data_IF_544848603166
#
_entry.id   IF_544848603166
#
_cell.length_a   1.000
_cell.length_b   1.000
_cell.length_c   1.000
_cell.angle_alpha   90.00
_cell.angle_beta   90.00
_cell.angle_gamma   90.00
#
_symmetry.space_group_name_H-M   'P 1'
#
loop_
_entity.id
_entity.type
_entity.pdbx_description
1 polymer ?
#
# COMPACT_ATOMS: atom_id res chain seq x y z
N UNK A 1 12.09 -0.35 4.93
CA UNK A 1 13.16 -0.19 3.76
C UNK A 1 12.62 -1.40 2.54
N UNK A 2 12.48 -0.49 1.27
CA UNK A 2 12.34 -1.06 0.31
C UNK A 2 13.27 -1.84 -0.48
N UNK A 3 13.26 -2.27 -1.70
CA UNK A 3 13.80 -2.38 -2.89
C UNK A 3 14.89 -1.58 -2.94
N UNK A 4 14.46 0.06 -3.77
CA UNK A 4 15.38 1.08 -3.61
C UNK A 4 14.97 2.17 -2.81
N UNK A 5 14.22 2.32 -2.07
CA UNK A 5 13.87 3.98 -1.22
C UNK A 5 13.73 3.36 -0.09
N UNK A 6 13.76 4.07 1.09
CA UNK A 6 13.70 4.09 2.47
C UNK A 6 12.72 4.86 2.79
N UNK A 7 12.15 4.41 4.56
CA UNK A 7 11.21 5.47 4.82
C UNK A 7 11.32 5.60 6.30
N UNK A 8 11.46 6.97 7.20
CA UNK A 8 12.03 7.49 8.00
C UNK A 8 10.58 7.76 8.43
N UNK A 9 10.67 7.67 9.83
CA UNK A 9 9.77 7.78 10.74
C UNK A 9 10.01 8.59 11.87
N UNK A 10 9.84 9.91 12.50
CA UNK A 10 10.15 10.57 13.20
C UNK A 10 9.11 10.00 14.77
N UNK A 11 9.69 10.72 15.98
CA UNK A 11 8.71 10.11 17.31
C UNK A 11 7.85 11.36 17.29
N UNK A 12 7.68 12.53 17.00
CA UNK A 12 6.70 13.43 16.61
C UNK A 12 5.10 12.92 15.43
N UNK A 13 5.97 11.90 14.66
CA UNK A 13 5.02 11.06 13.52
C UNK A 13 5.19 11.57 12.33
N UNK A 14 6.14 12.40 12.12
CA UNK A 14 6.57 12.95 10.74
C UNK A 14 7.25 11.56 9.92
N UNK A 15 6.78 11.55 8.76
CA UNK A 15 7.57 10.66 7.41
C UNK A 15 8.37 11.54 6.48
N UNK A 16 9.76 10.98 6.55
CA UNK A 16 10.62 11.27 5.83
C UNK A 16 10.70 9.66 4.34
N UNK A 17 11.43 10.38 3.39
CA UNK A 17 11.76 9.56 2.03
C UNK A 17 12.88 10.23 1.66
N UNK A 18 13.44 8.54 0.71
CA UNK A 18 14.64 8.88 -0.48
C UNK A 18 14.62 7.76 -0.66
N UNK A 19 15.57 7.62 -1.97
CA UNK A 19 15.62 6.75 -2.89
C UNK A 19 14.56 6.94 -3.78
N UNK A 20 14.83 5.53 -4.80
CA UNK A 20 13.73 5.77 -5.86
C UNK A 20 12.73 5.87 -6.05
N UNK A 21 11.86 6.78 -6.91
CA UNK A 21 10.89 7.40 -7.14
C UNK A 21 10.06 7.26 -8.28
N UNK A 22 10.60 6.45 -8.88
CA UNK A 22 10.01 6.29 -10.39
C UNK A 22 8.64 6.24 -10.28
N UNK A 23 8.20 5.18 -9.24
CA UNK A 23 6.32 4.75 -8.89
C UNK A 23 5.68 5.64 -8.17
N UNK A 24 6.81 6.60 -7.97
CA UNK A 24 5.93 7.91 -6.74
C UNK A 24 6.23 6.86 -5.16
N UNK A 25 6.99 6.12 -5.27
CA UNK A 25 7.24 5.25 -3.47
C UNK A 25 7.54 6.22 -2.51
N UNK A 26 8.43 7.47 -2.51
CA UNK A 26 8.44 7.87 -1.93
C UNK A 26 7.38 8.71 -1.48
N UNK A 27 6.30 9.05 -2.13
CA UNK A 27 5.34 10.16 -1.69
C UNK A 27 5.29 11.49 -1.47
N UNK A 28 6.12 12.23 -2.54
CA UNK A 28 6.52 13.66 -1.96
C UNK A 28 5.59 14.12 -3.07
N UNK A 29 4.60 13.54 -3.75
CA UNK A 29 3.48 14.27 -4.24
C UNK A 29 4.02 14.69 -6.48
N UNK A 30 5.17 13.78 -6.63
CA UNK A 30 5.43 13.34 -7.98
C UNK A 30 6.18 11.80 -8.00
N UNK A 31 6.93 11.70 -9.56
CA UNK A 31 7.62 10.65 -9.38
C UNK A 31 8.89 10.68 -10.55
N UNK A 32 9.48 11.83 -9.83
CA UNK A 32 11.03 12.26 -10.09
C UNK A 32 12.02 11.59 -9.11
N UNK A 33 12.52 11.31 -9.92
CA UNK A 33 13.91 10.14 -9.28
C UNK A 33 15.06 10.05 -9.58
N UNK A 34 16.04 9.65 -9.00
CA UNK A 34 15.89 9.88 -7.48
C UNK A 34 15.69 10.49 -6.43
N UNK A 35 15.14 10.47 -5.62
CA UNK A 35 14.92 11.65 -4.34
C UNK A 35 16.06 11.33 -3.38
N UNK A 36 17.08 12.33 -3.86
CA UNK A 36 18.65 12.21 -3.09
C UNK A 36 18.93 12.69 -1.78
N UNK A 37 17.53 13.36 -0.82
CA UNK A 37 18.01 13.69 0.17
C UNK A 37 16.20 13.11 1.19
N UNK A 38 16.48 13.52 2.31
CA UNK A 38 15.16 12.46 3.24
C UNK A 38 14.41 13.55 3.42
N UNK A 39 13.39 13.51 2.20
CA UNK A 39 12.11 14.86 2.06
C UNK A 39 10.83 13.95 2.87
N UNK A 40 10.15 15.00 3.13
CA UNK A 40 8.85 14.95 3.91
C UNK A 40 8.29 14.70 2.74
N UNK A 41 6.93 13.58 3.15
CA UNK A 41 5.70 12.71 2.44
C UNK A 41 5.19 14.42 2.39
N UNK A 42 4.39 13.99 1.09
CA UNK A 42 3.03 14.88 0.79
C UNK A 42 1.75 14.28 1.57
N UNK A 43 1.78 14.24 3.19
CA UNK A 43 0.65 13.97 3.97
C UNK A 43 0.80 14.61 4.90
N UNK A 44 -1.33 14.78 5.08
CA UNK A 44 -1.59 16.28 5.41
C UNK A 44 -2.53 15.63 6.86
N UNK A 45 -2.85 14.26 7.28
CA UNK A 45 -3.19 13.47 8.16
C UNK A 45 -2.77 13.38 9.63
N UNK A 46 -3.89 13.04 10.48
CA UNK A 46 -2.80 12.42 11.97
C UNK A 46 -1.33 12.22 11.92
N UNK A 47 -1.05 12.15 12.82
CA UNK A 47 0.60 11.33 12.94
C UNK A 47 0.73 10.53 12.97
N UNK A 48 1.77 9.83 12.01
CA UNK A 48 1.75 8.06 11.95
C UNK A 48 2.57 7.47 12.65
N UNK A 49 2.09 6.14 13.10
CA UNK A 49 2.96 5.76 14.11
C UNK A 49 3.65 4.50 13.75
N UNK A 50 3.73 3.90 12.75
CA UNK A 50 4.40 3.13 11.71
C UNK A 50 4.48 3.54 10.31
N UNK A 51 5.19 2.75 9.59
CA UNK A 51 6.03 2.78 8.20
C UNK A 51 6.44 1.11 7.55
N UNK A 52 6.43 0.99 6.68
CA UNK A 52 6.75 0.22 6.13
C UNK A 52 6.80 0.19 4.45
N UNK A 53 7.56 -0.62 3.80
CA UNK A 53 7.78 -0.97 2.09
C UNK A 53 7.60 -2.34 1.77
N UNK A 54 7.10 -2.14 0.43
CA UNK A 54 7.35 -3.41 -0.52
C UNK A 54 8.50 -2.97 -1.09
N UNK A 55 8.55 -3.69 -2.32
CA UNK A 55 9.19 -3.29 -3.27
C UNK A 55 9.58 -2.13 -3.95
N UNK A 56 8.52 -1.72 -4.68
CA UNK A 56 8.09 -0.47 -5.43
C UNK A 56 7.35 0.54 -5.10
N UNK A 57 6.47 0.14 -3.04
CA UNK A 57 5.42 0.68 -3.06
C UNK A 57 5.74 0.46 -1.17
N UNK A 58 5.03 1.63 -0.55
CA UNK A 58 4.98 2.27 0.60
C UNK A 58 3.69 2.39 1.33
N UNK A 59 3.41 2.05 2.85
CA UNK A 59 2.55 1.63 3.01
C UNK A 59 2.74 2.65 4.75
N UNK A 60 1.49 3.40 5.08
CA UNK A 60 2.01 3.97 6.67
C UNK A 60 0.53 4.15 7.29
N UNK A 61 1.10 4.06 8.78
CA UNK A 61 -0.21 3.60 9.38
C UNK A 61 -0.48 5.19 10.28
N UNK A 62 -1.43 5.58 10.92
CA UNK A 62 -1.91 6.72 11.35
C UNK A 62 -2.41 6.30 12.95
N UNK A 63 -2.17 7.27 13.65
CA UNK A 63 -2.51 7.20 15.10
C UNK A 63 -3.83 6.38 15.32
N UNK A 64 -4.78 7.03 14.33
CA UNK A 64 -6.07 6.39 13.92
C UNK A 64 -6.50 5.10 13.94
N UNK A 65 -5.32 4.09 13.32
CA UNK A 65 -5.74 3.22 12.62
C UNK A 65 -5.93 2.85 10.90
N UNK A 66 -5.99 4.27 10.39
CA UNK A 66 -5.56 4.07 9.06
C UNK A 66 -4.70 3.72 8.36
N UNK A 67 -5.06 3.00 7.55
CA UNK A 67 -3.54 2.86 6.47
C UNK A 67 -3.68 3.61 4.94
N UNK A 68 -2.54 4.26 4.63
CA UNK A 68 -2.57 4.56 3.35
C UNK A 68 -1.35 3.92 2.52
N UNK A 69 -1.53 4.15 1.17
CA UNK A 69 -0.35 3.03 0.33
C UNK A 69 -0.15 4.18 -0.72
N UNK A 70 0.81 3.93 -1.17
CA UNK A 70 1.83 4.66 -2.07
C UNK A 70 2.38 4.07 -3.43
N UNK A 71 2.88 4.47 -4.44
CA UNK A 71 4.18 3.70 -5.39
C UNK A 71 2.94 3.20 -6.74
N UNK A 72 4.12 2.33 -6.98
CA UNK A 72 3.49 0.80 -7.98
C UNK A 72 1.90 0.44 -7.80
N UNK A 73 1.13 0.06 -8.59
CA UNK A 73 -0.21 -0.40 -8.09
C UNK A 73 -0.53 -2.06 -8.59
N UNK A 74 0.48 -2.32 -9.94
CA UNK A 74 0.13 -3.33 -10.37
C UNK A 74 -0.28 -4.55 -10.54
N UNK A 75 -0.72 -5.48 -9.29
CA UNK A 75 -0.89 -5.95 -8.51
C UNK A 75 -2.46 -5.50 -7.78
N UNK A 76 -2.43 -4.93 -7.68
CA UNK A 76 -3.35 -4.01 -6.30
C UNK A 76 -2.68 -3.77 -5.21
N UNK A 77 -1.80 -4.23 -4.84
CA UNK A 77 -0.89 -3.81 -3.97
C UNK A 77 -0.69 -2.73 -2.79
N UNK A 78 -1.52 -1.73 -3.53
CA UNK A 78 -2.01 -0.27 -2.62
C UNK A 78 -3.37 -0.30 -2.17
N UNK A 79 -3.95 -1.50 -2.60
CA UNK A 79 -5.36 -1.65 -1.60
C UNK A 79 -6.18 -1.22 -1.94
N UNK A 80 -6.52 -0.38 -3.40
CA UNK A 80 -7.60 0.59 -3.62
C UNK A 80 -8.42 -0.14 -5.27
N UNK A 81 -8.71 -1.24 -4.88
CA UNK A 81 -9.23 -1.93 -6.05
C UNK A 81 -9.41 -1.65 -7.43
N UNK A 82 -7.95 -1.63 -7.83
CA UNK A 82 -7.06 -1.39 -9.18
C UNK A 82 -6.11 -1.63 -9.01
N UNK A 83 -5.30 -1.85 -10.17
CA UNK A 83 -4.34 -2.29 -10.64
C UNK A 83 -3.14 -1.14 -11.14
N UNK A 84 -4.16 0.27 -11.38
CA UNK A 84 -3.75 1.22 -12.34
C UNK A 84 -3.43 1.25 -13.69
N UNK A 85 -3.62 0.00 -14.06
CA UNK A 85 -2.97 0.20 -15.42
C UNK A 85 -3.58 0.72 -16.48
N UNK A 86 -3.46 1.76 -17.21
CA UNK A 86 -3.57 2.33 -18.49
C UNK A 86 -3.15 2.55 -19.87
N UNK A 87 -3.76 2.81 -21.00
CA UNK A 87 -3.29 2.70 -22.48
C UNK A 87 -2.55 4.04 -22.82
N UNK A 88 -1.54 4.33 -23.01
CA UNK A 88 -1.27 5.84 -23.56
C UNK A 88 -1.64 5.47 -24.70
N UNK A 89 -1.24 4.64 -25.87
CA UNK A 89 -1.43 4.37 -26.63
C UNK A 89 -1.80 2.44 -27.02
N UNK A 90 -2.38 2.29 -28.78
CA UNK A 90 -2.00 0.99 -28.51
C UNK A 90 -1.30 -0.35 -28.04
N UNK A 91 -0.02 0.25 -28.21
CA UNK A 91 1.02 -0.58 -28.01
C UNK A 91 1.87 -0.17 -26.37
N UNK A 92 1.21 0.90 -25.92
CA UNK A 92 2.00 1.00 -24.33
C UNK A 92 0.86 1.37 -23.26
N UNK A 93 1.35 0.40 -22.17
CA UNK A 93 0.47 -0.08 -20.99
C UNK A 93 1.66 1.04 -20.17
N UNK A 94 0.90 1.37 -19.42
CA UNK A 94 1.57 1.90 -17.81
C UNK A 94 0.67 1.86 -17.10
N UNK A 95 0.96 2.59 -16.22
CA UNK A 95 0.21 2.53 -14.67
C UNK A 95 -0.03 4.48 -13.91
N UNK A 96 -1.30 4.09 -13.96
CA UNK A 96 -2.00 5.35 -12.64
C UNK A 96 -0.66 5.47 -11.25
N UNK A 97 0.48 5.57 -11.10
CA UNK A 97 1.29 5.77 -9.81
C UNK A 97 0.11 6.66 -8.85
N UNK A 98 -0.09 6.07 -7.58
CA UNK A 98 0.25 7.27 -6.61
C UNK A 98 1.03 7.81 -5.91
N UNK A 99 1.71 9.16 -5.98
CA UNK A 99 2.36 9.84 -5.89
C UNK A 99 2.18 10.30 -4.53
N UNK A 100 1.35 9.82 -3.63
CA UNK A 100 1.29 11.07 -2.39
C UNK A 100 -0.01 9.46 -1.85
N UNK A 101 0.22 9.87 -0.06
CA UNK A 101 -0.25 8.66 0.45
C UNK A 101 -1.79 8.75 0.39
N UNK A 102 -2.33 7.66 -0.08
CA UNK A 102 -3.90 7.39 -0.45
C UNK A 102 -4.66 6.19 0.79
N UNK A 103 -5.70 6.98 1.53
CA UNK A 103 -6.20 5.94 2.43
C UNK A 103 -6.68 4.94 1.76
N UNK A 104 -6.47 3.45 2.74
CA UNK A 104 -7.32 2.19 2.05
C UNK A 104 -8.43 2.51 2.01
N UNK A 105 -9.46 2.37 1.53
CA UNK A 105 -10.83 2.81 1.50
C UNK A 105 -11.94 1.80 2.03
N UNK A 106 -11.41 0.37 1.79
CA UNK A 106 -12.50 -1.03 2.26
C UNK A 106 -11.43 -1.98 2.33
N UNK A 107 -12.13 -2.77 2.84
CA UNK A 107 -11.71 -3.98 3.48
C UNK A 107 -12.90 -4.53 3.35
N UNK A 108 -12.68 -6.20 3.07
CA UNK A 108 -13.65 -7.20 2.64
C UNK A 108 -13.42 -8.43 3.24
N UNK A 109 -14.68 -9.32 3.78
CA UNK A 109 -14.35 -10.79 3.72
C UNK A 109 -15.05 -11.04 2.31
N UNK A 110 -14.78 -12.36 1.92
CA UNK A 110 -15.19 -13.30 0.89
C UNK A 110 -15.40 -15.08 1.15
N UNK A 111 -16.86 -15.58 1.42
CA UNK A 111 -17.25 -16.70 2.17
C UNK A 111 -17.04 -17.02 0.91
N UNK A 112 -17.42 -18.94 1.27
CA UNK A 112 -17.01 -20.01 0.23
C UNK A 112 -17.49 -20.03 -0.58
N UNK A 113 -19.03 -19.56 -0.81
CA UNK A 113 -19.97 -19.02 -2.11
C UNK A 113 -19.57 -18.46 -2.86
N UNK A 114 -18.46 -17.33 -2.73
CA UNK A 114 -17.77 -16.06 -3.51
C UNK A 114 -18.70 -14.86 -3.34
N UNK A 115 -19.77 -14.84 -1.94
CA UNK A 115 -20.30 -13.46 -1.65
C UNK A 115 -19.56 -12.72 -0.97
N UNK A 116 -19.00 -11.09 -1.26
CA UNK A 116 -17.85 -10.29 -0.69
C UNK A 116 -19.48 -9.29 0.03
N UNK A 117 -18.35 -9.24 1.13
CA UNK A 117 -19.52 -8.40 2.13
C UNK A 117 -18.11 -7.04 2.90
N UNK A 118 -18.51 -5.77 2.74
CA UNK A 118 -17.48 -5.09 3.40
C UNK A 118 -17.69 -5.26 4.51
N UNK A 119 -16.08 -5.24 5.31
CA UNK A 119 -15.67 -4.83 7.16
C UNK A 119 -16.26 -3.68 7.60
N UNK A 120 -17.09 -3.46 8.17
CA UNK A 120 -16.67 -2.62 8.71
C UNK A 120 -16.01 -2.16 10.33
N UNK A 121 -15.46 -0.81 10.36
CA UNK A 121 -15.05 -0.30 11.96
C UNK A 121 -13.20 -1.44 12.01
N UNK A 122 -13.10 -1.43 10.63
CA UNK A 122 -11.24 -1.68 10.22
C UNK A 122 -10.61 -0.73 11.17
N UNK A 123 -9.76 -0.94 12.39
CA UNK A 123 -8.82 0.30 12.86
C UNK A 123 -6.93 -1.23 12.63
N UNK A 124 -6.60 -0.73 12.30
CA UNK A 124 -5.60 -1.62 11.92
C UNK A 124 -4.58 -0.56 13.21
N UNK A 125 -4.08 -2.02 13.41
CA UNK A 125 -2.87 -1.97 14.40
C UNK A 125 -1.14 -2.38 14.44
N UNK A 126 -1.39 -3.43 13.24
CA UNK A 126 0.14 -3.44 12.85
C UNK A 126 -0.24 -4.21 11.14
N UNK A 127 1.53 -3.84 10.58
CA UNK A 127 0.83 -4.44 9.15
C UNK A 127 2.74 -5.00 8.66
N UNK A 128 2.33 -5.74 7.99
CA UNK A 128 4.13 -6.28 7.41
C UNK A 128 3.60 -6.28 5.70
N UNK A 129 4.85 -6.08 5.49
CA UNK A 129 4.74 -5.82 3.70
C UNK A 129 6.17 -6.73 2.93
N UNK A 130 5.47 -7.63 2.10
CA UNK A 130 6.33 -8.52 0.98
C UNK A 130 6.65 -7.43 -0.13
N UNK A 131 7.43 -8.07 -1.04
CA UNK A 131 7.72 -7.39 -2.37
C UNK A 131 6.51 -6.17 -2.74
N UNK A 132 5.40 -7.60 -2.96
CA UNK A 132 4.03 -7.07 -3.91
C UNK A 132 2.55 -7.44 -3.48
N UNK A 133 3.51 -7.80 -2.15
CA UNK A 133 1.95 -7.95 -1.12
C UNK A 133 1.95 -7.23 0.35
N UNK A 134 0.96 -6.74 0.86
CA UNK A 134 1.16 -6.47 2.25
C UNK A 134 -0.04 -7.34 3.01
N UNK A 135 0.32 -7.61 4.74
CA UNK A 135 -0.73 -7.99 5.71
C UNK A 135 -1.13 -7.08 6.80
N UNK A 136 -2.14 -6.98 6.68
CA UNK A 136 -2.52 -6.33 8.37
C UNK A 136 -3.67 -7.08 9.17
N UNK A 137 -3.14 -6.44 10.31
CA UNK A 137 -4.33 -6.90 11.30
C UNK A 137 -4.58 -5.49 12.30
N UNK A 138 -6.09 -6.12 12.61
CA UNK A 138 -6.98 -4.53 13.13
C UNK A 138 -6.89 -5.03 14.87
N UNK A 139 -7.28 -4.03 15.49
CA UNK A 139 -7.88 -3.90 17.09
C UNK A 139 -8.81 -5.90 17.34
N UNK A 140 -9.35 -5.93 16.53
CA UNK A 140 -10.33 -6.92 16.51
C UNK A 140 -9.74 -8.19 16.51
N UNK A 141 -8.49 -8.52 16.10
CA UNK A 141 -7.66 -9.52 15.95
C UNK A 141 -8.26 -9.80 14.36
N UNK A 142 -8.52 -9.46 13.47
CA UNK A 142 -9.07 -10.05 12.12
C UNK A 142 -7.29 -9.96 11.56
N UNK A 143 -7.14 -10.69 10.15
CA UNK A 143 -5.90 -10.74 9.62
C UNK A 143 -6.79 -10.20 8.39
N UNK A 144 -5.84 -9.22 7.45
CA UNK A 144 -6.15 -8.86 6.35
C UNK A 144 -4.87 -9.08 5.05
N UNK A 145 -5.11 -9.79 3.73
CA UNK A 145 -3.64 -9.50 3.09
C UNK A 145 -4.27 -9.58 1.59
N UNK A 146 -3.13 -8.48 0.94
CA UNK A 146 -3.72 -7.94 -0.72
C UNK A 146 -2.36 -7.53 -1.43
N UNK A 147 -2.55 -7.81 -2.78
CA UNK A 147 -1.24 -7.69 -3.61
C UNK A 147 -1.41 -8.84 -4.86
N UNK A 148 -0.34 -9.01 -4.81
CA UNK A 148 0.72 -10.14 -5.71
C UNK A 148 -0.38 -11.99 -5.06
N UNK A 149 -1.12 -12.96 -5.13
CA UNK A 149 -1.42 -13.68 -4.89
C UNK A 149 -0.77 -14.86 -5.24
N UNK A 150 0.33 -14.83 -6.49
CA UNK A 150 1.19 -16.05 -6.72
C UNK A 150 1.58 -16.72 -5.56
N UNK A 151 2.24 -17.99 -5.88
CA UNK A 151 2.03 -19.04 -4.95
C UNK A 151 1.72 -18.86 -3.51
N UNK A 152 0.34 -18.32 -3.67
CA UNK A 152 -0.37 -18.77 -2.04
C UNK A 152 0.02 -17.83 -1.12
N UNK A 153 0.87 -16.61 -1.71
CA UNK A 153 1.62 -15.89 -0.16
C UNK A 153 0.48 -14.91 0.30
N UNK A 154 -0.82 -14.97 -0.23
CA UNK A 154 -2.15 -14.39 0.33
C UNK A 154 -2.59 -14.74 1.45
N UNK A 155 -2.47 -16.78 1.16
CA UNK A 155 -3.07 -17.34 2.33
C UNK A 155 -4.95 -17.52 2.13
N UNK A 156 -5.07 -17.53 1.10
CA UNK A 156 -7.08 -17.52 0.91
C UNK A 156 -7.04 -18.94 0.34
N UNK A 157 -6.47 -20.02 0.04
CA UNK A 157 -6.54 -21.23 -0.64
C UNK A 157 -6.48 -21.19 -1.86
N UNK A 158 -6.12 -20.19 -2.56
CA UNK A 158 -5.61 -19.79 -3.96
C UNK A 158 -4.84 -18.76 -4.13
N UNK A 159 -4.46 -18.92 -5.69
CA UNK A 159 -3.44 -17.84 -6.39
C UNK A 159 -3.76 -16.32 -7.15
N UNK A 160 -5.15 -16.02 -6.36
CA UNK A 160 -5.66 -14.54 -7.00
C UNK A 160 -4.90 -13.90 -6.67
N UNK A 161 -4.66 -12.87 -7.09
CA UNK A 161 -4.42 -11.48 -6.44
C UNK A 161 -5.50 -10.75 -6.17
N UNK A 162 -5.10 -10.00 -4.96
CA UNK A 162 -6.23 -9.29 -4.38
C UNK A 162 -6.11 -7.58 -4.44
N UNK A 163 -6.77 -7.25 -5.00
CA UNK A 163 -6.48 -5.31 -5.40
C UNK A 163 -7.98 -4.67 -3.94
N UNK A 164 -7.93 -5.48 -3.13
CA UNK A 164 -8.93 -4.79 -2.09
C UNK A 164 -8.10 -5.82 -0.59
N UNK A 165 -7.80 -5.14 0.58
CA UNK A 165 -7.74 -5.56 1.38
C UNK A 165 -8.82 -7.12 1.58
N UNK A 166 -8.16 -8.14 2.02
CA UNK A 166 -9.48 -9.35 2.27
C UNK A 166 -8.58 -10.59 3.51
#
# INVERSE_FOLDING_TARGET
>A
VGRHHTLFLTDTGTVYACGENKSGQCGVGNTHSPVLTPTKINYRGPPIVRVGCGAEFSVILDITGNLYTFGLPEYGQLGHNTDGKYFVNANKLTFHFESSPKKVPLFIEKSKDGHITPVENVQIVDFACGNNHTVAIDSKKRAFSWGFGGFGRLGHAEQRDEMVPR
#
